data_IF_712323903212
#
_entry.id   IF_712323903212
#
_cell.length_a   1.000
_cell.length_b   1.000
_cell.length_c   1.000
_cell.angle_alpha   90.00
_cell.angle_beta   90.00
_cell.angle_gamma   90.00
#
_symmetry.space_group_name_H-M   'P 1'
#
loop_
_entity.id
_entity.type
_entity.pdbx_description
1 polymer ?
#
# COMPACT_ATOMS: atom_id res chain seq x y z
N UNK A 1 8.06 -19.86 9.78
CA UNK A 1 8.50 -19.20 8.01
C UNK A 1 7.31 -19.88 7.58
N UNK A 2 6.93 -18.77 6.75
CA UNK A 2 5.43 -18.53 6.22
C UNK A 2 5.68 -19.02 4.55
N UNK A 3 5.63 -20.04 4.37
CA UNK A 3 5.31 -20.92 3.27
C UNK A 3 4.12 -20.42 2.61
N UNK A 4 4.05 -19.44 1.50
CA UNK A 4 2.87 -19.87 0.55
C UNK A 4 3.44 -20.48 -0.77
N UNK A 5 2.03 -21.17 -1.34
CA UNK A 5 2.68 -21.64 -2.05
C UNK A 5 2.14 -21.30 -4.00
N UNK A 6 0.56 -20.87 -3.61
CA UNK A 6 -0.01 -20.42 -4.74
C UNK A 6 -0.86 -19.07 -4.69
N UNK A 7 -0.60 -18.24 -5.59
CA UNK A 7 -1.77 -17.40 -5.55
C UNK A 7 -3.00 -17.34 -6.73
N UNK A 8 -4.04 -17.19 -6.49
CA UNK A 8 -5.18 -17.77 -7.43
C UNK A 8 -6.25 -17.01 -7.11
N UNK A 9 -7.37 -17.02 -8.53
CA UNK A 9 -8.70 -16.18 -8.35
C UNK A 9 -9.67 -17.37 -7.36
N UNK A 10 -10.53 -17.13 -6.65
CA UNK A 10 -11.84 -17.94 -5.81
C UNK A 10 -12.62 -17.97 -6.63
N UNK A 11 -13.71 -18.96 -6.40
CA UNK A 11 -15.26 -19.39 -6.99
C UNK A 11 -15.73 -17.57 -6.60
N UNK A 12 -15.66 -17.10 -5.74
CA UNK A 12 -16.53 -15.85 -5.38
C UNK A 12 -15.76 -14.42 -6.26
N UNK A 13 -14.64 -14.96 -7.27
CA UNK A 13 -13.74 -13.61 -7.62
C UNK A 13 -12.50 -13.00 -6.75
N UNK A 14 -12.46 -12.91 -5.58
CA UNK A 14 -11.58 -12.72 -5.01
C UNK A 14 -9.88 -13.28 -5.13
N UNK A 15 -9.11 -12.48 -5.17
CA UNK A 15 -7.35 -12.88 -5.35
C UNK A 15 -7.09 -13.43 -3.71
N UNK A 16 -6.65 -14.97 -3.88
CA UNK A 16 -6.39 -15.49 -2.60
C UNK A 16 -4.92 -15.96 -2.33
N UNK A 17 -3.97 -15.96 -1.65
CA UNK A 17 -2.60 -16.40 -1.12
C UNK A 17 -3.29 -17.65 -0.23
N UNK A 18 -2.84 -18.87 -1.08
CA UNK A 18 -2.64 -20.37 -0.20
C UNK A 18 -1.30 -20.50 0.70
N UNK A 19 -1.65 -21.13 1.33
CA UNK A 19 -0.36 -22.42 2.04
C UNK A 19 0.04 -23.06 1.36
N UNK A 20 1.06 -24.19 2.05
CA UNK A 20 1.26 -25.23 1.30
C UNK A 20 0.15 -26.54 1.74
N UNK A 21 -0.57 -26.71 2.73
CA UNK A 21 -2.30 -27.21 3.02
C UNK A 21 -3.17 -26.52 2.09
N UNK A 22 -3.44 -25.45 1.71
CA UNK A 22 -4.08 -25.16 0.26
C UNK A 22 -5.20 -23.99 1.20
N UNK A 23 -4.87 -23.74 2.23
CA UNK A 23 -5.86 -22.42 3.57
C UNK A 23 -5.34 -21.44 3.40
N UNK A 24 -6.61 -20.85 3.06
CA UNK A 24 -5.64 -18.78 2.59
C UNK A 24 -5.69 -18.27 4.32
N UNK A 25 -4.81 -17.73 3.40
CA UNK A 25 -3.61 -17.27 4.58
C UNK A 25 -3.86 -14.98 4.33
N UNK A 26 -4.38 -15.32 3.11
CA UNK A 26 -4.74 -13.89 2.36
C UNK A 26 -5.66 -13.95 1.31
N UNK A 27 -6.18 -12.52 1.61
CA UNK A 27 -7.43 -12.29 0.50
C UNK A 27 -7.79 -11.27 0.45
N UNK A 28 -7.76 -10.44 -0.90
CA UNK A 28 -8.42 -8.92 -1.16
C UNK A 28 -9.72 -8.62 -0.97
N UNK A 29 -10.72 -9.54 -0.25
CA UNK A 29 -11.68 -8.83 0.19
C UNK A 29 -12.94 -8.38 -0.86
N UNK A 30 -12.38 -8.73 -2.06
CA UNK A 30 -13.86 -8.12 -3.35
C UNK A 30 -14.82 -8.49 -2.97
N UNK A 31 -16.05 -8.49 -2.90
CA UNK A 31 -17.10 -8.99 -3.22
C UNK A 31 -17.89 -8.88 -4.56
N UNK A 32 -17.50 -8.25 -5.82
CA UNK A 32 -17.68 -8.37 -7.02
C UNK A 32 -17.90 -9.68 -7.54
N UNK A 33 -18.58 -10.56 -7.46
CA UNK A 33 -18.74 -11.97 -8.43
C UNK A 33 -19.21 -11.50 -9.77
N UNK A 34 -17.99 -11.67 -10.66
CA UNK A 34 -18.18 -11.39 -12.36
C UNK A 34 -17.69 -12.82 -12.74
N UNK A 35 -18.46 -13.13 -13.70
CA UNK A 35 -18.19 -13.60 -14.90
C UNK A 35 -16.71 -14.55 -15.17
N UNK A 36 -15.57 -13.59 -15.02
CA UNK A 36 -14.60 -13.81 -16.28
C UNK A 36 -13.67 -12.66 -15.07
N UNK A 37 -13.20 -13.02 -14.43
CA UNK A 37 -11.92 -11.84 -13.60
C UNK A 37 -10.65 -12.08 -14.12
N UNK A 38 -9.85 -11.35 -13.76
CA UNK A 38 -8.38 -11.75 -14.16
C UNK A 38 -7.43 -11.17 -13.61
N UNK A 39 -6.52 -11.41 -13.10
CA UNK A 39 -5.49 -10.87 -12.47
C UNK A 39 -4.09 -10.08 -13.43
N UNK A 40 -3.92 -8.81 -13.80
CA UNK A 40 -3.40 -8.47 -14.72
C UNK A 40 -2.04 -7.30 -13.75
N UNK A 41 -0.92 -7.71 -14.33
CA UNK A 41 0.49 -6.74 -14.02
C UNK A 41 0.61 -5.98 -14.85
N UNK A 42 0.26 -4.69 -14.84
CA UNK A 42 0.53 -3.44 -15.52
C UNK A 42 2.00 -3.21 -15.81
N UNK A 43 2.25 -1.72 -17.03
CA UNK A 43 3.46 -1.88 -17.41
C UNK A 43 3.97 -1.15 -15.91
N UNK A 44 3.19 -0.14 -15.41
CA UNK A 44 1.94 -0.22 -14.48
C UNK A 44 3.91 -0.66 -12.98
N UNK A 45 3.18 -1.77 -12.84
CA UNK A 45 3.83 -3.03 -11.72
C UNK A 45 2.56 -2.60 -10.93
N UNK A 46 1.58 -2.28 -10.89
CA UNK A 46 0.73 -2.10 -10.21
C UNK A 46 -0.33 -3.64 -10.18
N UNK A 47 -0.40 -4.73 -9.44
CA UNK A 47 -1.15 -5.82 -9.57
C UNK A 47 -2.97 -5.29 -9.20
N UNK A 48 -3.39 -5.73 -10.59
CA UNK A 48 -5.19 -5.32 -10.89
C UNK A 48 -5.74 -6.67 -10.83
N UNK A 49 -7.09 -6.83 -10.13
CA UNK A 49 -7.70 -7.55 -10.21
C UNK A 49 -8.47 -6.77 -10.96
N UNK A 50 -9.12 -7.34 -12.04
CA UNK A 50 -10.55 -6.70 -12.83
C UNK A 50 -11.28 -7.53 -13.61
N UNK A 51 -12.21 -7.21 -14.58
CA UNK A 51 -13.19 -7.97 -15.12
C UNK A 51 -12.58 -7.92 -16.43
N UNK A 52 -12.50 -9.25 -17.60
CA UNK A 52 -12.06 -9.30 -18.71
C UNK A 52 -12.41 -8.56 -19.97
N UNK A 53 -13.70 -8.52 -19.87
CA UNK A 53 -14.80 -7.51 -20.73
C UNK A 53 -14.76 -5.77 -20.53
N UNK A 54 -14.10 -5.59 -19.19
CA UNK A 54 -14.19 -4.19 -19.12
C UNK A 54 -12.94 -3.72 -19.92
N UNK A 55 -13.28 -2.81 -20.58
CA UNK A 55 -12.22 -1.83 -21.52
C UNK A 55 -11.38 -0.75 -20.86
N UNK A 56 -12.31 -0.20 -19.57
CA UNK A 56 -11.82 0.77 -18.64
C UNK A 56 -10.41 0.24 -17.62
N UNK A 57 -9.48 0.58 -17.76
CA UNK A 57 -8.54 0.44 -16.89
C UNK A 57 -8.41 0.70 -15.49
N UNK A 58 -9.63 1.95 -15.03
CA UNK A 58 -9.81 2.47 -13.96
C UNK A 58 -11.18 1.81 -13.41
N UNK A 59 -11.55 0.66 -13.78
CA UNK A 59 -12.62 -0.14 -13.24
C UNK A 59 -12.22 -1.43 -12.51
N UNK A 60 -11.66 -1.15 -11.83
CA UNK A 60 -10.94 -2.22 -11.25
C UNK A 60 -11.25 -2.76 -9.66
N UNK A 61 -11.36 -3.59 -9.45
CA UNK A 61 -12.38 -4.42 -8.48
C UNK A 61 -11.05 -4.41 -6.95
N UNK A 62 -9.89 -4.55 -7.23
CA UNK A 62 -8.71 -4.34 -6.20
C UNK A 62 -7.42 -4.36 -6.95
N UNK A 63 -6.40 -3.31 -6.39
CA UNK A 63 -5.29 -3.12 -6.97
C UNK A 63 -4.16 -3.49 -5.74
N UNK A 64 -2.83 -3.44 -6.10
CA UNK A 64 -2.08 -3.72 -5.38
C UNK A 64 -1.41 -2.25 -5.05
N UNK A 65 -1.63 -1.17 -5.64
CA UNK A 65 -1.35 0.13 -4.70
C UNK A 65 -1.97 0.40 -4.14
N UNK A 66 -3.25 0.22 -3.78
CA UNK A 66 -4.11 0.47 -2.47
C UNK A 66 -3.72 -0.09 -1.29
N UNK A 67 -2.78 -1.35 -1.49
CA UNK A 67 -2.69 -1.71 -0.26
C UNK A 67 -1.29 -0.34 -0.15
N UNK A 68 -1.19 0.04 1.50
CA UNK A 68 -0.22 0.80 1.93
C UNK A 68 1.63 1.03 1.89
N UNK A 69 1.80 -0.74 0.90
CA UNK A 69 3.24 -1.10 1.39
C UNK A 69 4.26 -0.81 -0.25
N UNK A 70 4.27 0.30 -0.73
CA UNK A 70 5.38 0.45 -1.78
C UNK A 70 5.98 1.97 -2.02
N UNK A 71 7.14 2.39 -1.17
CA UNK A 71 7.04 4.03 -1.18
C UNK A 71 7.72 4.49 -2.48
N UNK A 72 7.69 3.86 -3.79
CA UNK A 72 8.56 3.75 -5.03
C UNK A 72 7.70 4.42 -6.44
N UNK A 73 6.96 4.64 -6.07
CA UNK A 73 5.88 4.99 -7.08
C UNK A 73 4.97 6.55 -7.52
N UNK A 74 5.33 6.91 -8.80
CA UNK A 74 4.51 8.21 -8.63
C UNK A 74 3.05 8.80 -8.20
N UNK A 75 2.38 7.34 -8.36
CA UNK A 75 0.68 7.58 -7.82
C UNK A 75 0.10 7.25 -6.66
N UNK A 76 1.36 6.91 -5.67
CA UNK A 76 0.94 6.18 -4.51
C UNK A 76 0.71 7.53 -3.54
N UNK A 77 -0.44 7.29 -2.82
CA UNK A 77 -1.43 8.49 -2.23
C UNK A 77 -0.36 8.42 -0.57
N UNK A 78 0.28 9.47 0.10
CA UNK A 78 0.11 9.39 1.08
C UNK A 78 -0.26 10.17 2.08
N UNK A 79 -1.45 9.66 3.16
CA UNK A 79 -1.92 10.84 3.57
C UNK A 79 -3.37 10.24 4.38
N UNK A 80 -4.35 11.06 4.24
CA UNK A 80 -5.64 10.72 4.55
C UNK A 80 -6.47 11.14 3.38
N UNK A 81 -7.54 9.68 3.39
CA UNK A 81 -8.51 9.86 2.54
C UNK A 81 -9.87 9.98 2.96
N UNK A 82 -10.09 12.10 3.43
CA UNK A 82 -11.24 12.08 4.30
C UNK A 82 -12.74 11.39 3.76
N UNK A 83 -12.27 11.35 2.55
CA UNK A 83 -14.06 10.71 2.45
C UNK A 83 -14.62 9.05 2.64
N UNK A 84 -13.36 7.91 2.67
CA UNK A 84 -13.26 7.23 3.67
C UNK A 84 -12.93 6.55 5.17
N UNK A 85 -12.14 8.12 5.38
CA UNK A 85 -11.82 8.12 7.07
C UNK A 85 -10.38 7.39 7.41
N UNK A 86 -9.89 6.93 5.98
CA UNK A 86 -8.46 5.72 6.23
C UNK A 86 -7.30 6.43 5.84
N UNK A 87 -6.20 6.35 6.45
CA UNK A 87 -4.77 6.95 6.74
C UNK A 87 -4.36 5.60 5.79
N UNK A 88 -3.63 6.12 4.71
CA UNK A 88 -2.47 5.75 4.14
C UNK A 88 -1.02 5.94 4.52
N UNK A 89 -0.25 5.41 4.76
CA UNK A 89 1.06 5.57 5.02
C UNK A 89 1.85 4.18 5.17
N UNK A 90 3.06 4.53 5.41
CA UNK A 90 3.89 4.25 5.17
C UNK A 90 4.57 3.16 6.57
N UNK A 91 5.03 1.73 6.52
CA UNK A 91 5.48 1.11 7.69
C UNK A 91 7.38 0.50 7.16
N UNK A 92 8.03 0.65 8.06
CA UNK A 92 9.54 -0.38 7.91
C UNK A 92 9.15 -1.68 7.89
N UNK A 93 10.18 -2.33 7.59
CA UNK A 93 10.40 -3.72 7.36
C UNK A 93 11.00 -4.17 8.82
N UNK A 94 10.50 -4.90 9.67
CA UNK A 94 10.98 -5.12 10.70
C UNK A 94 12.76 -5.90 10.33
N UNK A 95 13.16 -6.13 9.29
CA UNK A 95 14.78 -6.26 8.78
C UNK A 95 14.60 -6.14 7.59
N UNK A 96 16.14 -5.98 7.50
CA UNK A 96 16.37 -5.96 5.53
C UNK A 96 16.13 -7.32 5.57
N UNK A 97 15.75 -8.63 5.82
CA UNK A 97 15.31 -9.91 5.25
C UNK A 97 13.71 -9.92 5.82
N UNK A 98 13.43 -9.28 6.64
CA UNK A 98 11.74 -9.56 7.21
C UNK A 98 10.97 -8.46 6.94
N UNK A 99 10.10 -8.35 5.67
CA UNK A 99 9.23 -7.47 5.59
C UNK A 99 8.17 -7.69 6.40
N UNK A 100 7.75 -8.34 7.58
CA UNK A 100 6.53 -8.11 8.16
C UNK A 100 7.02 -6.25 8.67
N UNK A 101 5.84 -5.78 9.48
CA UNK A 101 5.70 -4.54 9.74
C UNK A 101 7.29 -4.47 11.04
N UNK A 102 7.83 -3.55 10.43
CA UNK A 102 8.76 -2.97 11.93
C UNK A 102 8.09 -2.12 12.27
N UNK A 103 9.24 -0.67 13.44
CA UNK A 103 9.07 -0.11 14.15
C UNK A 103 8.41 1.05 13.98
N UNK A 104 9.19 1.64 12.66
CA UNK A 104 9.18 2.52 12.06
C UNK A 104 8.13 3.04 11.39
N UNK A 105 7.48 4.23 11.49
CA UNK A 105 6.31 4.45 10.50
C UNK A 105 6.43 5.76 9.87
N UNK A 106 5.83 6.33 8.53
CA UNK A 106 5.80 7.82 8.10
C UNK A 106 4.70 8.01 7.59
N UNK A 107 4.10 9.02 8.43
CA UNK A 107 2.78 9.64 7.79
C UNK A 107 2.70 10.99 8.26
N UNK A 108 1.25 11.20 7.49
CA UNK A 108 0.99 12.70 7.84
C UNK A 108 -0.31 13.03 9.34
N UNK A 109 0.27 13.82 9.77
CA UNK A 109 0.15 14.35 11.12
C UNK A 109 -0.85 15.57 10.64
N UNK A 110 -1.61 15.61 10.72
CA UNK A 110 -3.10 16.21 10.10
C UNK A 110 -3.48 17.34 11.15
N UNK A 111 -2.98 17.06 12.47
CA UNK A 111 -3.66 17.70 13.60
C UNK A 111 -2.81 19.24 13.67
N UNK A 112 -3.66 20.24 13.35
CA UNK A 112 -3.46 21.17 13.03
C UNK A 112 -2.84 21.82 11.44
N UNK A 113 -1.68 21.92 10.93
CA UNK A 113 -1.04 22.18 10.09
C UNK A 113 -0.30 20.48 9.45
N UNK A 114 -0.64 20.40 8.38
CA UNK A 114 0.10 19.01 8.08
C UNK A 114 1.45 18.40 7.59
N UNK A 115 1.71 17.77 8.30
CA UNK A 115 3.15 17.67 8.16
C UNK A 115 3.52 16.19 8.01
N UNK A 116 4.87 15.98 7.61
CA UNK A 116 5.13 14.39 7.16
C UNK A 116 5.72 14.60 8.79
N UNK A 117 5.38 13.04 9.22
CA UNK A 117 6.03 12.73 10.67
C UNK A 117 6.68 11.43 10.50
N UNK A 118 7.81 10.75 10.54
CA UNK A 118 8.91 9.36 11.17
C UNK A 118 8.27 8.91 12.34
N UNK A 119 7.56 7.96 12.56
CA UNK A 119 7.65 7.88 14.29
C UNK A 119 7.95 6.26 14.36
N UNK A 120 8.90 6.06 15.77
CA UNK A 120 9.31 5.02 16.44
C UNK A 120 7.57 4.12 17.15
N UNK A 121 7.26 3.73 17.41
CA UNK A 121 6.33 3.55 17.68
C UNK A 121 5.32 4.70 18.40
N UNK A 122 5.30 4.81 19.04
CA UNK A 122 4.65 6.26 19.86
C UNK A 122 5.56 7.98 19.76
N UNK A 123 6.96 7.50 19.57
CA UNK A 123 7.38 8.39 19.59
C UNK A 123 8.01 9.45 18.31
N UNK A 124 7.75 10.32 18.13
CA UNK A 124 7.73 11.09 16.89
C UNK A 124 9.63 11.32 16.50
N UNK A 125 10.53 10.15 15.78
CA UNK A 125 11.84 11.11 15.76
C UNK A 125 12.12 12.24 14.70
N UNK A 126 11.21 12.63 13.83
CA UNK A 126 11.52 13.71 12.53
C UNK A 126 10.06 14.16 12.53
N UNK A 127 9.65 15.32 12.29
CA UNK A 127 8.53 16.29 11.72
C UNK A 127 8.73 16.90 10.61
N UNK A 128 8.62 16.95 9.83
CA UNK A 128 8.59 18.41 8.50
C UNK A 128 8.10 19.59 9.21
N UNK A 129 8.94 20.52 8.57
CA UNK A 129 7.87 21.73 8.84
C UNK A 129 6.18 21.73 7.73
N UNK A 130 5.43 22.51 8.08
CA UNK A 130 4.08 22.60 7.07
C UNK A 130 4.96 22.46 5.53
N UNK A 131 3.76 22.16 5.16
CA UNK A 131 3.53 22.30 3.49
C UNK A 131 3.42 23.74 3.27
N UNK A 132 4.37 24.15 2.47
CA UNK A 132 3.91 25.97 2.20
C UNK A 132 3.42 26.22 0.59
N UNK A 133 2.91 25.39 0.15
CA UNK A 133 2.19 25.39 -1.51
C UNK A 133 3.73 24.79 -2.34
N UNK A 134 4.51 24.24 -2.03
CA UNK A 134 5.71 24.02 -2.67
C UNK A 134 6.37 22.67 -2.66
N UNK A 135 6.74 22.63 -1.02
CA UNK A 135 7.21 21.33 -0.50
C UNK A 135 7.04 21.17 1.04
N UNK A 136 7.66 20.28 1.77
CA UNK A 136 7.23 20.52 3.23
C UNK A 136 8.72 20.59 3.13
N UNK A 137 8.70 21.64 4.33
CA UNK A 137 10.23 22.08 4.69
C UNK A 137 11.11 21.45 5.87
N UNK A 138 12.27 21.14 5.66
CA UNK A 138 13.23 20.09 6.64
C UNK A 138 13.46 18.65 5.76
N UNK A 139 12.59 18.48 4.56
CA UNK A 139 12.84 17.16 3.99
C UNK A 139 13.93 17.82 3.12
N UNK A 140 15.24 17.51 3.39
CA UNK A 140 15.99 17.74 2.42
C UNK A 140 16.14 16.59 1.08
N UNK A 141 16.53 16.44 0.07
CA UNK A 141 17.33 15.27 -1.12
C UNK A 141 18.31 15.14 -0.77
N UNK A 142 18.94 15.78 0.15
CA UNK A 142 20.45 15.47 0.18
C UNK A 142 20.60 13.80 1.00
N UNK A 143 20.97 13.14 0.08
CA UNK A 143 21.66 11.58 0.95
C UNK A 143 22.49 12.54 1.84
N UNK A 144 22.28 11.87 3.50
CA UNK A 144 23.34 11.81 3.71
C UNK A 144 24.82 11.47 3.46
N UNK A 145 26.05 12.03 2.79
CA UNK A 145 27.08 11.42 2.31
C UNK A 145 27.56 10.75 3.85
N UNK A 146 27.98 9.12 3.65
CA UNK A 146 29.13 8.23 4.47
C UNK A 146 30.32 8.52 4.31
#
# INVERSE_FOLDING_TARGET
MWSFKFLTIANNGSLVLLDQKQRIIWSSGSTRATENPVVQLLESGNLVLREKSDVNPESCMWQGFDAPYNPQRPDMKLGWNFSTGMEQYLTSWRTASDPSPGDFALKFDIVGLPQVVLQKGSEKKFHSRPWNGLRFGGLTDETPSV
#
